data_IF_818575036981
#
_entry.id   IF_818575036981
#
_cell.length_a   1.000
_cell.length_b   1.000
_cell.length_c   1.000
_cell.angle_alpha   90.00
_cell.angle_beta   90.00
_cell.angle_gamma   90.00
#
_symmetry.space_group_name_H-M   'P 1'
#
loop_
_entity.id
_entity.type
_entity.pdbx_description
1 polymer ?
#
# COMPACT_ATOMS: atom_id res chain seq x y z
N UNK A 1 -13.10 4.29 5.88
CA UNK A 1 -11.97 4.50 5.44
C UNK A 1 -10.92 3.86 6.59
N UNK A 2 -9.93 3.07 5.65
CA UNK A 2 -8.96 2.50 6.97
C UNK A 2 -7.30 3.38 5.98
N UNK A 3 -6.86 3.93 7.07
CA UNK A 3 -5.82 4.88 7.31
C UNK A 3 -5.00 4.39 7.48
N UNK A 4 -3.43 3.64 7.10
CA UNK A 4 -2.57 3.38 8.07
C UNK A 4 -0.89 3.41 7.39
N UNK A 5 -0.15 3.72 7.96
CA UNK A 5 1.33 4.15 7.69
C UNK A 5 2.13 2.58 7.92
N UNK A 6 2.79 2.41 6.80
CA UNK A 6 3.74 1.44 6.48
C UNK A 6 5.23 1.98 6.24
N UNK A 7 6.02 0.77 6.56
CA UNK A 7 8.03 1.24 6.68
C UNK A 7 7.79 1.23 4.68
N UNK A 8 8.83 1.82 4.85
CA UNK A 8 9.20 2.46 3.48
C UNK A 8 9.09 0.92 2.79
N UNK A 9 9.06 0.50 1.52
CA UNK A 9 9.25 -0.69 0.90
C UNK A 9 10.20 -0.68 0.37
N UNK A 10 10.72 -2.26 0.18
CA UNK A 10 12.12 -2.64 -0.56
C UNK A 10 11.46 -2.65 -1.93
N UNK A 11 12.82 -2.36 -2.91
CA UNK A 11 12.56 -2.35 -4.57
C UNK A 11 12.35 -3.41 -4.94
N UNK A 12 11.27 -3.30 -5.93
CA UNK A 12 11.09 -4.65 -6.72
C UNK A 12 12.01 -5.68 -7.37
N UNK A 13 12.69 -4.94 -7.19
CA UNK A 13 13.76 -5.97 -8.03
C UNK A 13 14.81 -6.63 -6.54
N UNK A 14 14.58 -5.94 -5.48
CA UNK A 14 14.71 -6.82 -4.23
C UNK A 14 14.22 -7.97 -3.62
N UNK A 15 12.70 -7.79 -4.21
CA UNK A 15 11.59 -8.00 -3.90
C UNK A 15 10.96 -9.71 -4.15
N UNK A 16 10.99 -9.85 -5.60
CA UNK A 16 10.83 -11.05 -6.26
C UNK A 16 12.45 -11.24 -6.54
N UNK A 17 12.73 -13.02 -6.89
CA UNK A 17 13.69 -13.62 -7.48
C UNK A 17 13.44 -14.59 -7.88
N UNK A 18 14.20 -14.99 -8.78
CA UNK A 18 13.57 -16.04 -9.91
C UNK A 18 14.38 -17.37 -9.32
N UNK A 19 13.60 -18.52 -8.88
CA UNK A 19 14.50 -19.57 -8.78
C UNK A 19 13.46 -21.36 -9.31
N UNK A 20 14.49 -21.14 -10.79
CA UNK A 20 14.58 -22.16 -11.47
C UNK A 20 13.28 -21.27 -12.79
N UNK A 21 12.09 -21.70 -12.74
CA UNK A 21 10.84 -21.30 -13.27
C UNK A 21 10.21 -20.91 -12.15
N UNK A 22 9.74 -20.45 -11.04
CA UNK A 22 9.54 -19.75 -10.16
C UNK A 22 9.79 -18.53 -10.04
N UNK A 23 8.72 -17.62 -10.17
CA UNK A 23 9.21 -16.27 -9.10
C UNK A 23 8.60 -16.42 -7.99
N UNK A 24 9.98 -16.21 -6.85
CA UNK A 24 9.66 -16.44 -5.59
C UNK A 24 9.79 -14.86 -4.90
N UNK A 25 9.72 -14.90 -3.59
CA UNK A 25 10.09 -13.91 -2.59
C UNK A 25 11.33 -14.10 -1.75
N UNK A 26 12.38 -12.72 -1.55
CA UNK A 26 13.16 -12.96 -1.77
C UNK A 26 13.42 -12.87 -0.12
N UNK A 27 14.51 -12.74 0.69
CA UNK A 27 14.50 -13.04 2.38
C UNK A 27 14.40 -11.18 2.72
N UNK A 28 14.54 -10.36 1.84
CA UNK A 28 14.17 -9.24 2.20
C UNK A 28 12.47 -8.91 1.89
N UNK A 29 11.89 -9.48 1.26
CA UNK A 29 11.11 -9.39 1.09
C UNK A 29 9.96 -9.59 2.20
N UNK A 30 10.34 -11.13 2.78
CA UNK A 30 9.85 -11.70 3.88
C UNK A 30 10.11 -10.73 4.95
N UNK A 31 11.04 -10.20 5.25
CA UNK A 31 11.17 -9.19 6.36
C UNK A 31 10.41 -8.39 6.29
N UNK A 32 9.80 -7.71 4.83
CA UNK A 32 9.10 -6.46 4.77
C UNK A 32 8.06 -7.16 5.23
N UNK A 33 7.38 -7.74 4.74
CA UNK A 33 6.23 -8.19 5.17
C UNK A 33 5.47 -8.43 6.42
N UNK A 34 6.90 -9.15 7.31
CA UNK A 34 6.81 -9.27 8.59
C UNK A 34 6.48 -8.06 9.63
N UNK A 35 7.38 -7.04 8.99
CA UNK A 35 6.98 -5.42 9.53
C UNK A 35 5.74 -4.71 8.99
N UNK A 36 5.19 -5.31 8.06
CA UNK A 36 3.84 -4.61 7.19
C UNK A 36 2.78 -5.69 8.32
N UNK A 37 3.13 -6.82 8.49
CA UNK A 37 2.02 -7.20 9.63
C UNK A 37 2.12 -7.18 10.78
N UNK A 38 3.51 -6.18 11.33
CA UNK A 38 3.50 -5.76 12.65
C UNK A 38 2.46 -4.33 12.81
N UNK A 39 2.81 -4.11 12.11
CA UNK A 39 1.80 -2.56 11.58
C UNK A 39 0.61 -2.74 11.36
N UNK A 40 -0.21 -4.06 10.66
CA UNK A 40 -1.39 -4.01 10.58
C UNK A 40 -1.94 -4.93 11.90
N UNK A 41 -1.20 -5.81 12.43
CA UNK A 41 -1.43 -5.95 13.94
C UNK A 41 -2.05 -5.18 14.85
N UNK A 42 -1.50 -3.84 15.02
CA UNK A 42 -1.57 -2.75 15.76
C UNK A 42 -2.90 -2.04 15.01
N UNK A 43 -3.04 -1.81 14.10
CA UNK A 43 -3.83 -1.14 13.52
C UNK A 43 -5.36 -2.11 13.70
N UNK A 44 -5.08 -3.38 13.96
CA UNK A 44 -6.52 -4.04 14.60
C UNK A 44 -6.61 -3.94 15.73
N UNK A 45 -5.77 -3.93 16.48
CA UNK A 45 -5.72 -3.65 17.88
C UNK A 45 -6.36 -2.19 17.79
N UNK A 46 -5.98 -1.18 17.44
CA UNK A 46 -7.41 -0.28 17.60
C UNK A 46 -8.29 0.00 17.06
N UNK A 47 -8.71 -1.14 16.50
CA UNK A 47 -10.10 -1.22 16.09
C UNK A 47 -10.19 -1.24 14.72
N UNK A 48 -9.41 -1.74 13.87
CA UNK A 48 -9.06 -1.53 12.43
C UNK A 48 -9.71 -2.90 11.72
N UNK A 49 -10.11 -3.56 10.75
CA UNK A 49 -10.87 -4.54 10.43
C UNK A 49 -10.38 -4.67 9.07
N UNK A 50 -9.95 -5.98 8.51
CA UNK A 50 -9.78 -6.42 6.76
C UNK A 50 -11.22 -6.34 6.34
N UNK A 51 -10.73 -5.88 5.00
CA UNK A 51 -11.89 -6.03 3.93
C UNK A 51 -12.16 -7.20 3.32
N UNK A 52 -13.66 -7.54 3.46
CA UNK A 52 -14.30 -9.02 2.74
C UNK A 52 -13.76 -8.72 1.89
N UNK A 53 -13.72 -10.13 1.06
CA UNK A 53 -13.48 -10.52 -0.32
C UNK A 53 -14.27 -9.79 -1.34
N UNK A 54 -15.43 -9.43 -0.89
CA UNK A 54 -16.53 -9.72 -2.05
C UNK A 54 -16.52 -7.87 -2.44
N UNK A 55 -15.52 -7.12 -1.44
CA UNK A 55 -15.77 -5.51 -1.58
C UNK A 55 -14.38 -4.99 -2.61
N UNK A 56 -14.90 -3.92 -3.17
CA UNK A 56 -14.47 -3.62 -3.86
C UNK A 56 -13.68 -2.25 -3.74
N UNK A 57 -12.34 -2.22 -4.06
CA UNK A 57 -11.54 -1.36 -2.98
C UNK A 57 -10.78 -0.33 -3.96
N UNK A 58 -10.27 0.96 -3.58
CA UNK A 58 -10.08 2.15 -4.01
C UNK A 58 -9.08 2.51 -2.96
N UNK A 59 -7.36 2.50 -3.14
CA UNK A 59 -6.25 3.17 -2.65
C UNK A 59 -5.21 4.38 -3.04
N UNK A 60 -5.50 5.37 -1.98
CA UNK A 60 -4.64 6.38 -2.19
C UNK A 60 -2.92 5.97 -1.42
N UNK A 61 -2.17 6.01 -2.11
CA UNK A 61 -0.99 5.64 -1.81
C UNK A 61 0.02 7.07 -1.32
N UNK A 62 0.51 7.52 -0.39
CA UNK A 62 1.37 8.79 -0.58
C UNK A 62 2.80 8.00 -0.01
N UNK A 63 3.54 8.16 -0.56
CA UNK A 63 5.21 7.59 -0.80
C UNK A 63 6.14 8.80 -0.50
N UNK A 64 6.50 8.79 0.45
CA UNK A 64 7.36 9.77 2.00
C UNK A 64 9.08 8.68 1.59
N UNK A 65 9.56 9.64 0.50
CA UNK A 65 10.85 8.95 0.12
C UNK A 65 11.96 9.91 1.25
N UNK A 66 12.80 8.74 1.67
CA UNK A 66 13.71 9.50 2.76
C UNK A 66 15.35 10.39 1.65
N UNK A 67 15.37 11.61 2.47
CA UNK A 67 16.18 12.46 1.88
C UNK A 67 17.45 12.20 1.51
N UNK A 68 17.62 11.16 1.85
CA UNK A 68 19.43 10.90 1.82
C UNK A 68 19.45 9.89 0.66
N UNK A 69 18.32 9.09 0.39
CA UNK A 69 18.54 8.06 -0.40
C UNK A 69 18.51 8.50 -2.17
N UNK A 70 19.28 8.54 -2.92
CA UNK A 70 19.41 9.12 -4.15
C UNK A 70 17.43 8.86 -4.89
N UNK A 71 17.33 8.68 -5.80
CA UNK A 71 16.36 8.03 -6.65
C UNK A 71 16.48 6.99 -7.00
N UNK A 72 15.21 6.55 -5.53
CA UNK A 72 15.08 5.11 -5.05
C UNK A 72 13.90 4.40 -5.48
N UNK A 73 13.93 4.02 -6.65
CA UNK A 73 12.84 3.21 -7.41
C UNK A 73 11.49 4.02 -8.16
N UNK A 74 11.21 3.67 -9.08
CA UNK A 74 9.99 4.09 -9.65
C UNK A 74 8.89 3.61 -8.68
N UNK A 75 8.04 5.10 -8.66
CA UNK A 75 6.34 4.63 -7.41
C UNK A 75 6.04 3.44 -8.37
N UNK A 76 5.73 3.30 -9.15
CA UNK A 76 5.17 2.03 -9.41
C UNK A 76 5.61 0.80 -8.96
N UNK A 77 6.85 0.26 -8.75
CA UNK A 77 7.34 -0.50 -8.66
C UNK A 77 7.15 -0.80 -7.03
N UNK A 78 7.48 0.89 -6.13
CA UNK A 78 7.36 0.31 -5.23
C UNK A 78 5.25 0.13 -4.81
N UNK A 79 4.65 0.78 -5.32
CA UNK A 79 3.34 0.27 -5.47
C UNK A 79 2.55 -1.46 -5.64
N UNK A 80 3.51 -2.03 -6.56
CA UNK A 80 3.78 -3.30 -6.46
C UNK A 80 3.70 -4.05 -5.59
N UNK A 81 4.87 -3.42 -4.69
CA UNK A 81 5.72 -3.99 -3.13
C UNK A 81 4.36 -4.24 -2.36
N UNK A 82 3.99 -3.14 -2.43
CA UNK A 82 3.03 -2.42 -1.08
C UNK A 82 1.71 -3.25 -0.88
N UNK A 83 0.92 -3.40 -2.86
CA UNK A 83 -0.23 -3.56 -3.04
C UNK A 83 0.27 -5.45 -2.49
N UNK A 84 1.07 -5.76 -3.12
CA UNK A 84 1.38 -7.73 -2.74
C UNK A 84 1.89 -7.65 -0.88
N UNK A 85 2.26 -6.61 -0.58
CA UNK A 85 2.15 -7.03 0.96
C UNK A 85 1.21 -7.20 2.26
N UNK A 86 0.65 -6.01 1.30
CA UNK A 86 -0.70 -5.66 2.27
C UNK A 86 -1.75 -7.19 2.08
N UNK A 87 -2.01 -7.53 0.64
CA UNK A 87 -2.45 -8.66 0.24
C UNK A 87 -2.05 -9.56 1.28
N UNK A 88 -0.73 -10.47 1.27
CA UNK A 88 0.04 -11.43 2.25
C UNK A 88 -0.30 -11.00 3.64
N UNK A 89 -0.29 -9.61 4.30
CA UNK A 89 -0.58 -8.96 5.60
C UNK A 89 -2.10 -10.07 5.77
N UNK A 90 -2.86 -10.05 4.60
CA UNK A 90 -4.63 -10.23 4.83
C UNK A 90 -5.10 -9.05 5.54
N UNK A 91 -5.16 -7.70 4.91
CA UNK A 91 -5.73 -6.71 5.23
C UNK A 91 -6.65 -6.20 4.02
N UNK A 92 -6.28 -7.04 2.64
CA UNK A 92 -7.81 -7.49 1.68
C UNK A 92 -7.22 -8.94 1.49
N UNK A 93 -8.36 -10.01 0.50
CA UNK A 93 -7.71 -10.95 0.27
C UNK A 93 -6.70 -11.23 -0.93
N UNK A 94 -7.45 -10.06 -1.75
CA UNK A 94 -6.78 -10.52 -3.53
C UNK A 94 -6.89 -8.86 -3.88
N UNK A 95 -5.78 -8.39 -4.74
CA UNK A 95 -5.26 -7.55 -5.33
C UNK A 95 -6.57 -7.59 -6.36
N UNK A 96 -6.69 -8.57 -6.73
CA UNK A 96 -8.06 -8.08 -7.98
C UNK A 96 -9.48 -7.05 -7.41
N UNK A 97 -9.77 -7.11 -5.53
CA UNK A 97 -10.61 -6.59 -5.27
C UNK A 97 -9.76 -4.76 -5.57
N UNK A 98 -9.11 -4.49 -5.84
CA UNK A 98 -8.62 -3.65 -6.13
C UNK A 98 -8.90 -2.47 -7.52
N UNK A 99 -9.72 -1.41 -7.60
CA UNK A 99 -10.55 -0.82 -8.74
C UNK A 99 -9.29 0.25 -9.23
N UNK A 100 -9.19 0.77 -8.31
CA UNK A 100 -8.18 2.39 -8.58
C UNK A 100 -7.05 2.16 -7.29
N UNK A 101 -5.85 2.86 -8.12
CA UNK A 101 -4.67 3.34 -7.47
C UNK A 101 -4.29 4.29 -7.52
N UNK A 102 -3.99 5.57 -6.92
CA UNK A 102 -3.45 6.96 -6.80
C UNK A 102 -2.48 6.61 -6.20
N UNK A 103 -1.06 6.81 -6.45
CA UNK A 103 0.17 7.13 -5.96
C UNK A 103 0.82 8.27 -6.11
N UNK A 104 1.01 9.09 -5.35
CA UNK A 104 2.11 10.32 -4.88
C UNK A 104 3.10 10.00 -4.31
N UNK A 105 4.18 10.97 -4.72
CA UNK A 105 5.42 10.76 -3.98
C UNK A 105 5.41 12.67 -3.28
N UNK A 106 5.61 12.41 -2.37
CA UNK A 106 5.84 13.45 -1.14
C UNK A 106 6.68 13.11 0.00
N UNK A 107 7.70 14.39 -0.17
CA UNK A 107 8.74 14.77 0.87
C UNK A 107 8.47 14.06 2.21
N UNK A 108 9.31 13.53 2.81
CA UNK A 108 9.08 13.10 4.26
C UNK A 108 9.49 14.02 5.36
N UNK A 109 8.48 14.16 6.20
CA UNK A 109 8.06 14.88 7.22
C UNK A 109 9.71 15.04 7.70
N UNK A 110 10.40 13.76 8.27
CA UNK A 110 11.43 13.26 8.94
C UNK A 110 12.28 12.63 7.77
N UNK A 111 13.15 14.05 7.91
CA UNK A 111 14.35 13.37 6.79
C UNK A 111 15.02 12.56 7.11
N UNK A 112 15.25 11.36 7.76
CA UNK A 112 15.74 9.82 7.86
C UNK A 112 15.45 9.51 7.55
N UNK A 113 13.77 8.80 7.72
CA UNK A 113 13.10 7.48 7.66
C UNK A 113 12.31 7.78 6.63
N UNK A 114 11.81 6.68 5.50
CA UNK A 114 10.90 7.09 4.36
C UNK A 114 10.09 5.69 4.94
N UNK A 115 8.72 6.49 4.48
CA UNK A 115 7.36 5.60 5.06
C UNK A 115 6.42 5.78 3.92
N UNK A 116 4.97 5.36 3.98
CA UNK A 116 4.33 4.85 3.45
C UNK A 116 2.69 5.38 3.96
N UNK A 117 2.32 6.07 3.73
CA UNK A 117 0.55 6.34 3.91
C UNK A 117 -0.04 5.59 2.97
N UNK A 118 -1.26 4.85 3.45
CA UNK A 118 -2.21 4.09 2.33
C UNK A 118 -3.28 4.24 3.01
N UNK A 119 -4.45 4.90 2.81
CA UNK A 119 -5.83 4.92 2.41
C UNK A 119 -6.63 3.91 1.63
N UNK A 120 -7.59 2.89 2.29
CA UNK A 120 -8.30 2.65 1.50
C UNK A 120 -9.63 2.71 1.79
N UNK A 121 -10.26 2.56 0.82
CA UNK A 121 -12.08 2.97 1.11
C UNK A 121 -12.69 1.75 0.46
N UNK A 122 -13.79 0.75 0.79
CA UNK A 122 -14.50 0.54 -0.20
C UNK A 122 -15.40 1.29 -1.13
N UNK A 123 -15.53 0.84 -2.31
CA UNK A 123 -16.53 1.66 -3.58
C UNK A 123 -17.27 0.48 -4.14
N UNK A 124 -18.41 1.38 -4.51
CA UNK A 124 -19.38 0.37 -5.45
C UNK A 124 -18.63 -0.39 -6.68
N UNK A 125 -19.46 -1.28 -6.71
CA UNK A 125 -18.92 -1.93 -8.17
C UNK A 125 -19.30 -1.48 -9.63
N UNK A 126 -20.27 -0.29 -9.18
CA UNK A 126 -20.79 0.60 -10.39
C UNK A 126 -20.05 2.06 -10.84
N UNK A 127 -19.09 2.22 -10.26
CA UNK A 127 -17.73 3.01 -10.43
C UNK A 127 -17.41 3.22 -11.91
N UNK A 128 -18.37 4.08 -12.56
CA UNK A 128 -17.57 3.93 -14.30
C UNK A 128 -16.88 4.52 -14.02
N UNK A 129 -15.96 4.32 -14.99
CA UNK A 129 -14.52 5.59 -15.55
C UNK A 129 -14.75 6.60 -15.87
N UNK A 130 -15.97 7.36 -15.76
CA UNK A 130 -16.38 8.69 -15.81
C UNK A 130 -16.69 9.65 -14.68
N UNK A 131 -16.39 8.85 -13.76
CA UNK A 131 -16.28 9.66 -12.91
C UNK A 131 -14.85 10.45 -12.64
N UNK A 132 -14.20 11.03 -13.33
CA UNK A 132 -13.36 11.75 -13.39
C UNK A 132 -12.84 12.51 -12.16
N UNK A 133 -13.59 12.76 -11.27
CA UNK A 133 -13.85 13.04 -9.93
C UNK A 133 -13.67 12.95 -8.04
N UNK A 134 -12.96 11.35 -8.88
CA UNK A 134 -12.33 10.54 -7.33
C UNK A 134 -10.72 10.91 -7.49
N UNK A 135 -11.13 12.22 -6.53
CA UNK A 135 -9.86 12.90 -5.98
C UNK A 135 -9.24 11.75 -4.39
N UNK A 136 -8.06 11.85 -4.15
CA UNK A 136 -7.39 11.62 -3.43
C UNK A 136 -7.65 12.43 -1.74
N UNK A 137 -8.23 13.76 -2.21
CA UNK A 137 -8.62 14.95 -0.94
C UNK A 137 -9.83 14.38 -0.49
N UNK A 138 -10.81 13.65 -1.29
CA UNK A 138 -11.83 12.62 -0.83
C UNK A 138 -11.83 12.19 0.62
N UNK A 139 -10.83 10.87 -0.36
CA UNK A 139 -10.21 9.49 0.55
C UNK A 139 -9.78 10.24 1.84
N UNK A 140 -8.99 11.23 2.41
CA UNK A 140 -8.63 12.08 3.13
C UNK A 140 -9.02 12.68 3.93
N UNK A 141 -10.28 13.64 3.71
CA UNK A 141 -11.42 14.01 4.34
C UNK A 141 -12.31 13.23 5.11
N UNK A 142 -12.39 12.21 4.86
CA UNK A 142 -13.25 11.10 5.42
C UNK A 142 -12.49 10.45 6.69
N UNK A 143 -10.90 10.15 6.36
CA UNK A 143 -10.51 9.90 7.51
C UNK A 143 -10.35 10.88 8.55
N UNK A 144 -10.54 12.06 8.74
CA UNK A 144 -10.10 13.04 9.69
C UNK A 144 -11.44 13.61 10.57
N UNK A 145 -12.68 12.71 10.12
CA UNK A 145 -13.83 12.93 10.69
C UNK A 145 -14.03 11.38 11.79
#
# INVERSE_FOLDING_TARGET
VLTIELPFPVSANSYWQIAGRRLIKTKRARAYIAEVVLYWLNAKRLGAKAFGKDETLALAIAVHYPVKSGPDGDIDNLGKVLIDAMETAGIYQNDRQIRFVQISREEAKDKTIGSVRVSIKSCPHEMQLNDRNFRVEEIHNEGEK
#
